data_IF_663516371548
#
_entry.id   IF_663516371548
#
_cell.length_a   1.000
_cell.length_b   1.000
_cell.length_c   1.000
_cell.angle_alpha   90.00
_cell.angle_beta   90.00
_cell.angle_gamma   90.00
#
_symmetry.space_group_name_H-M   'P 1'
#
loop_
_entity.id
_entity.type
_entity.pdbx_description
1 polymer ?
#
# COMPACT_ATOMS: atom_id res chain seq x y z
N UNK A 1 -17.04 3.35 9.72
CA UNK A 1 -17.68 1.65 9.14
C UNK A 1 -16.52 1.67 7.98
N UNK A 2 -15.37 0.56 8.51
CA UNK A 2 -14.27 0.01 7.49
C UNK A 2 -14.27 -1.22 7.02
N UNK A 3 -14.17 -1.18 5.79
CA UNK A 3 -13.88 -2.50 5.09
C UNK A 3 -12.80 -2.78 4.75
N UNK A 4 -12.11 -3.39 4.66
CA UNK A 4 -10.82 -4.13 4.52
C UNK A 4 -10.70 -4.98 4.11
N UNK A 5 -9.27 -5.80 3.75
CA UNK A 5 -8.87 -6.97 3.86
C UNK A 5 -8.33 -7.78 5.17
N UNK A 6 -7.46 -6.74 5.39
CA UNK A 6 -6.88 -6.84 6.44
C UNK A 6 -6.80 -5.75 7.36
N UNK A 7 -5.90 -5.72 8.62
CA UNK A 7 -5.25 -4.45 9.13
C UNK A 7 -4.60 -5.43 10.60
N UNK A 8 -3.83 -4.51 10.67
CA UNK A 8 -3.21 -4.65 12.10
C UNK A 8 -3.53 -4.49 13.36
N UNK A 9 -3.45 -4.73 14.46
CA UNK A 9 -4.33 -4.99 15.52
C UNK A 9 -4.48 -3.46 15.86
N UNK A 10 -3.29 -2.84 16.37
CA UNK A 10 -3.37 -1.29 16.83
C UNK A 10 -4.88 -0.94 16.25
N UNK A 11 -4.59 -0.25 14.87
CA UNK A 11 -6.04 0.52 14.06
C UNK A 11 -6.85 -0.50 14.38
N UNK A 12 -7.01 -1.69 14.76
CA UNK A 12 -8.46 -1.93 14.71
C UNK A 12 -8.93 -1.53 16.51
N UNK A 13 -7.71 -2.09 17.34
CA UNK A 13 -8.39 -1.41 18.76
C UNK A 13 -9.17 -0.21 18.82
N UNK A 14 -8.06 0.66 18.18
CA UNK A 14 -8.58 2.18 17.98
C UNK A 14 -9.84 2.60 17.64
N UNK A 15 -10.20 1.61 16.14
CA UNK A 15 -11.68 2.10 15.56
C UNK A 15 -12.60 1.59 16.49
N UNK A 16 -12.20 0.52 17.05
CA UNK A 16 -13.64 -0.31 18.15
C UNK A 16 -14.11 -0.25 19.18
N UNK A 17 -12.46 0.91 19.65
CA UNK A 17 -12.62 2.07 21.12
C UNK A 17 -13.58 2.75 20.66
N UNK A 18 -13.81 3.46 19.66
CA UNK A 18 -14.55 4.79 19.72
C UNK A 18 -15.85 4.15 18.70
N UNK A 19 -16.44 3.36 19.24
CA UNK A 19 -17.44 2.60 18.57
C UNK A 19 -17.32 2.05 16.83
N UNK A 20 -16.10 2.11 16.42
CA UNK A 20 -16.16 2.27 14.76
C UNK A 20 -16.36 0.17 14.62
N UNK A 21 -16.67 0.07 13.16
CA UNK A 21 -17.27 -1.21 13.17
C UNK A 21 -15.91 -1.26 11.91
N UNK A 22 -14.97 -2.83 12.16
CA UNK A 22 -14.69 -3.58 11.25
C UNK A 22 -15.19 -4.42 10.09
N UNK A 23 -15.42 -4.69 9.28
CA UNK A 23 -15.71 -5.47 8.60
C UNK A 23 -14.25 -6.38 7.26
N UNK A 24 -13.82 -7.49 7.70
CA UNK A 24 -13.01 -8.18 7.17
C UNK A 24 -13.85 -9.14 5.94
N UNK A 25 -13.20 -9.24 4.59
CA UNK A 25 -12.70 -10.33 3.67
C UNK A 25 -14.14 -10.03 2.77
N UNK A 26 -14.59 -8.18 3.45
CA UNK A 26 -15.58 -7.75 2.74
C UNK A 26 -15.44 -6.68 1.23
N UNK A 27 -14.87 -7.23 0.24
CA UNK A 27 -14.64 -6.82 -0.85
C UNK A 27 -16.02 -5.88 -1.49
N UNK A 28 -15.54 -4.76 -1.39
CA UNK A 28 -16.21 -3.64 -2.20
C UNK A 28 -16.10 -3.52 -3.55
N UNK A 29 -17.17 -3.98 -4.23
CA UNK A 29 -17.46 -4.43 -5.76
C UNK A 29 -17.71 -3.00 -6.43
N UNK A 30 -18.48 -2.25 -5.50
CA UNK A 30 -18.83 -0.92 -6.59
C UNK A 30 -19.19 0.68 -4.95
N UNK A 31 -18.54 1.70 -5.55
CA UNK A 31 -19.18 2.80 -5.12
C UNK A 31 -20.46 3.20 -5.43
N UNK A 32 -21.98 2.95 -4.27
CA UNK A 32 -23.21 3.52 -4.58
C UNK A 32 -22.91 5.14 -4.75
N UNK A 33 -24.54 5.67 -5.92
CA UNK A 33 -24.62 7.28 -5.82
C UNK A 33 -26.07 7.09 -5.79
N UNK A 34 -26.30 7.84 -4.70
CA UNK A 34 -27.76 8.44 -5.33
C UNK A 34 -28.58 9.27 -6.42
N UNK A 35 -29.98 9.34 -6.53
CA UNK A 35 -30.28 9.97 -7.83
C UNK A 35 -29.87 11.22 -7.54
N UNK A 36 -28.89 12.23 -7.00
CA UNK A 36 -28.06 13.08 -7.56
C UNK A 36 -27.02 13.35 -7.79
N UNK A 37 -26.45 11.96 -7.93
CA UNK A 37 -25.59 11.93 -7.76
C UNK A 37 -23.98 11.89 -7.00
N UNK A 38 -24.73 11.81 -5.42
CA UNK A 38 -23.99 11.90 -4.59
C UNK A 38 -23.29 10.05 -4.15
N UNK A 39 -21.93 10.10 -3.97
CA UNK A 39 -22.20 8.91 -3.22
C UNK A 39 -23.00 8.73 -1.84
N UNK A 40 -23.70 7.56 -1.57
CA UNK A 40 -24.52 6.81 -0.82
C UNK A 40 -24.13 5.74 -0.04
N UNK A 41 -23.10 4.74 -0.43
CA UNK A 41 -22.89 3.60 0.13
C UNK A 41 -21.90 3.01 -1.12
N UNK A 42 -21.32 1.20 -0.82
CA UNK A 42 -20.77 0.84 -1.70
C UNK A 42 -21.41 -0.49 -1.64
N UNK A 43 -21.34 -1.14 -2.69
CA UNK A 43 -21.98 -2.61 -3.02
C UNK A 43 -20.69 -3.67 -2.95
N UNK A 44 -21.25 -4.67 -1.79
CA UNK A 44 -20.01 -6.11 -1.82
C UNK A 44 -20.21 -6.71 -2.70
N UNK A 45 -18.89 -7.57 -2.69
CA UNK A 45 -19.28 -8.74 -3.58
C UNK A 45 -20.02 -9.76 -2.99
N UNK A 46 -21.35 -10.26 -3.65
CA UNK A 46 -22.15 -11.39 -3.28
C UNK A 46 -23.55 -10.40 -3.09
N UNK A 47 -23.49 -9.17 -3.24
CA UNK A 47 -24.66 -8.11 -3.28
C UNK A 47 -24.92 -7.85 -2.11
N UNK A 48 -24.36 -7.99 -0.57
CA UNK A 48 -24.50 -7.15 0.39
C UNK A 48 -24.58 -5.52 -0.17
N UNK A 49 -25.65 -4.51 0.63
CA UNK A 49 -24.74 -3.44 0.57
C UNK A 49 -24.50 -2.34 1.76
N UNK A 50 -23.84 -1.57 2.03
CA UNK A 50 -23.55 -0.57 2.57
C UNK A 50 -23.71 0.77 2.58
N UNK A 51 -24.96 1.37 3.64
CA UNK A 51 -25.12 2.88 3.14
C UNK A 51 -24.38 3.66 3.91
N UNK A 52 -23.88 4.48 3.67
CA UNK A 52 -23.41 5.86 4.35
C UNK A 52 -24.04 7.38 4.42
N UNK A 53 -24.25 7.74 5.15
CA UNK A 53 -25.61 8.93 5.71
C UNK A 53 -24.42 10.38 5.29
N UNK A 54 -22.93 10.16 5.74
CA UNK A 54 -22.48 11.36 5.64
C UNK A 54 -21.44 11.45 4.50
N UNK A 55 -20.66 10.49 4.23
CA UNK A 55 -19.71 10.47 3.22
C UNK A 55 -19.09 8.75 3.15
N UNK A 56 -18.80 8.28 2.03
CA UNK A 56 -17.65 7.81 1.65
C UNK A 56 -16.44 7.98 1.55
N UNK A 57 -15.45 6.98 2.31
CA UNK A 57 -13.89 7.52 2.20
C UNK A 57 -13.56 6.51 0.90
N UNK A 58 -12.98 6.57 -0.03
CA UNK A 58 -12.09 5.45 -0.21
C UNK A 58 -10.60 5.52 -0.06
N UNK A 59 -9.83 4.56 0.30
CA UNK A 59 -8.31 4.42 0.02
C UNK A 59 -7.92 3.65 -0.81
N UNK A 60 -8.44 3.47 -2.01
CA UNK A 60 -8.04 3.11 -3.34
C UNK A 60 -7.31 4.42 -4.29
N UNK A 61 -6.39 3.78 -4.73
CA UNK A 61 -5.44 4.38 -5.43
C UNK A 61 -6.10 5.77 -6.30
N UNK A 62 -5.31 6.58 -6.62
CA UNK A 62 -6.31 7.83 -7.65
C UNK A 62 -6.71 7.02 -8.77
N UNK A 63 -5.58 5.78 -9.58
CA UNK A 63 -5.69 5.40 -10.76
C UNK A 63 -6.72 4.30 -10.58
N UNK A 64 -6.93 3.97 -9.61
CA UNK A 64 -7.91 2.46 -9.05
C UNK A 64 -9.49 3.42 -9.06
N UNK A 65 -9.30 4.23 -8.42
CA UNK A 65 -10.82 5.18 -7.47
C UNK A 65 -12.13 4.80 -8.48
N UNK A 66 -11.50 5.77 -9.98
CA UNK A 66 -12.72 5.31 -11.04
C UNK A 66 -13.21 4.07 -11.54
N UNK A 67 -12.71 2.83 -11.06
CA UNK A 67 -12.92 1.81 -11.27
C UNK A 67 -14.10 1.29 -10.57
N UNK A 68 -13.90 1.65 -9.27
CA UNK A 68 -15.25 1.53 -8.21
C UNK A 68 -16.77 2.22 -8.69
N UNK A 69 -16.65 3.21 -9.58
CA UNK A 69 -17.72 3.80 -9.78
C UNK A 69 -18.53 3.11 -10.71
N UNK A 70 -19.65 2.96 -10.88
CA UNK A 70 -20.49 2.84 -12.72
C UNK A 70 -20.12 4.02 -13.56
N UNK A 71 -19.39 3.90 -14.47
CA UNK A 71 -19.13 4.46 -15.57
C UNK A 71 -20.63 5.22 -16.43
N UNK A 72 -21.98 4.71 -16.43
CA UNK A 72 -23.20 4.93 -16.80
C UNK A 72 -23.45 5.93 -15.59
N UNK A 73 -23.29 5.95 -14.56
CA UNK A 73 -24.11 6.78 -13.28
C UNK A 73 -22.89 8.24 -13.30
N UNK A 74 -21.66 7.72 -13.50
CA UNK A 74 -20.71 9.08 -12.91
C UNK A 74 -21.03 10.01 -14.95
N UNK A 75 -21.61 11.14 -14.67
CA UNK A 75 -21.20 12.37 -15.46
C UNK A 75 -19.85 12.32 -16.48
N UNK A 76 -20.20 12.30 -17.47
CA UNK A 76 -18.55 11.87 -18.56
C UNK A 76 -17.90 13.28 -18.33
N UNK A 77 -18.00 14.76 -17.96
CA UNK A 77 -17.32 15.68 -17.01
C UNK A 77 -16.25 14.95 -15.77
N UNK A 78 -16.92 14.55 -14.82
CA UNK A 78 -16.43 13.81 -13.76
C UNK A 78 -15.37 13.21 -13.65
N UNK A 79 -15.41 12.14 -14.66
CA UNK A 79 -15.16 10.93 -15.60
C UNK A 79 -13.76 11.49 -15.89
N UNK A 80 -13.82 12.23 -17.29
CA UNK A 80 -12.36 13.14 -17.16
C UNK A 80 -11.56 14.22 -16.01
N UNK A 81 -12.31 14.46 -15.46
CA UNK A 81 -11.30 15.08 -13.84
C UNK A 81 -10.66 13.95 -12.99
N UNK A 82 -11.08 13.11 -13.24
CA UNK A 82 -10.74 12.19 -12.12
C UNK A 82 -9.73 11.34 -13.18
N UNK A 83 -9.43 11.04 -14.56
CA UNK A 83 -8.73 10.64 -15.28
C UNK A 83 -7.61 11.72 -15.21
N UNK A 84 -7.77 12.91 -15.29
CA UNK A 84 -6.98 13.78 -15.78
C UNK A 84 -5.67 14.00 -14.31
N UNK A 85 -6.74 13.50 -13.05
CA UNK A 85 -6.10 13.94 -11.96
C UNK A 85 -4.58 12.53 -11.74
N UNK A 86 -5.72 11.38 -12.17
CA UNK A 86 -4.66 9.76 -12.05
C UNK A 86 -3.41 10.04 -13.46
N UNK A 87 -4.18 10.68 -14.18
CA UNK A 87 -2.67 10.96 -15.64
C UNK A 87 -1.97 12.21 -15.12
N UNK A 88 -2.01 12.83 -14.27
CA UNK A 88 -1.11 13.54 -13.16
C UNK A 88 -0.39 13.43 -12.47
N UNK A 89 -0.58 11.87 -11.77
CA UNK A 89 -0.05 11.91 -10.69
C UNK A 89 1.17 10.64 -11.41
N UNK A 90 2.28 10.70 -11.32
CA UNK A 90 2.80 9.83 -12.07
C UNK A 90 3.27 8.64 -10.55
N UNK A 91 3.04 7.23 -11.71
CA UNK A 91 3.18 6.02 -10.58
C UNK A 91 4.87 5.77 -10.05
N UNK A 92 5.34 5.79 -8.88
CA UNK A 92 6.22 4.23 -8.98
C UNK A 92 6.74 3.61 -10.00
N UNK A 93 7.52 3.06 -9.81
CA UNK A 93 7.71 1.18 -10.54
C UNK A 93 7.37 0.33 -9.31
N UNK A 94 7.03 -0.91 -9.69
CA UNK A 94 6.78 -2.13 -8.60
C UNK A 94 8.34 -2.05 -8.00
N UNK A 95 8.04 -3.31 -7.09
CA UNK A 95 9.27 -3.74 -6.71
C UNK A 95 9.37 -5.63 -6.48
N UNK A 96 9.81 -5.98 -5.87
CA UNK A 96 9.96 -7.38 -5.71
C UNK A 96 10.51 -7.44 -4.10
N UNK A 97 9.76 -8.90 -3.53
CA UNK A 97 10.02 -8.65 -1.80
C UNK A 97 10.56 -10.16 -2.00
N UNK A 98 10.98 -10.48 -0.90
CA UNK A 98 11.56 -11.88 -0.32
C UNK A 98 11.62 -11.74 1.13
N UNK A 99 11.05 -12.53 1.79
CA UNK A 99 10.40 -12.79 3.16
C UNK A 99 11.25 -14.30 3.56
N UNK A 100 12.29 -14.91 4.43
CA UNK A 100 13.00 -15.74 5.17
C UNK A 100 12.80 -15.74 6.63
N UNK A 101 12.38 -16.70 7.36
CA UNK A 101 12.72 -17.42 8.50
C UNK A 101 13.39 -18.31 8.30
N UNK A 102 14.61 -18.08 9.03
CA UNK A 102 15.59 -18.95 9.24
C UNK A 102 15.88 -18.91 10.68
N UNK A 103 17.17 -20.40 10.39
CA UNK A 103 17.89 -20.71 12.09
C UNK A 103 18.89 -19.91 12.17
N UNK A 104 18.82 -19.21 12.88
CA UNK A 104 19.74 -18.07 13.75
C UNK A 104 21.06 -18.82 13.94
N UNK A 105 20.97 -20.37 14.98
CA UNK A 105 22.03 -20.57 15.34
C UNK A 105 23.34 -19.86 14.65
N UNK A 106 24.66 -19.17 16.05
CA UNK A 106 25.85 -19.48 15.80
C UNK A 106 25.92 -17.90 14.79
N UNK A 107 25.10 -17.32 14.89
CA UNK A 107 24.29 -15.86 14.48
C UNK A 107 24.36 -15.09 15.51
N UNK A 108 25.54 -13.98 15.57
CA UNK A 108 25.63 -13.25 16.69
C UNK A 108 25.94 -11.55 16.01
N UNK A 109 25.39 -10.37 16.28
CA UNK A 109 25.66 -9.17 16.23
C UNK A 109 24.98 -8.62 14.68
N UNK A 110 23.50 -9.74 14.37
CA UNK A 110 23.34 -8.81 13.53
C UNK A 110 22.51 -7.84 13.77
N UNK A 111 22.68 -6.45 12.48
CA UNK A 111 22.11 -5.49 12.66
C UNK A 111 20.52 -5.71 11.79
N UNK A 112 19.68 -4.63 12.50
CA UNK A 112 18.26 -4.61 12.17
C UNK A 112 18.04 -4.13 10.59
N UNK A 113 18.73 -3.14 10.05
CA UNK A 113 18.62 -2.82 8.89
C UNK A 113 20.05 -2.64 8.02
N UNK A 114 19.45 -2.91 6.70
CA UNK A 114 21.41 -3.26 5.94
C UNK A 114 20.96 -2.56 4.70
N UNK A 115 21.54 -1.65 3.51
CA UNK A 115 21.14 -1.32 2.74
C UNK A 115 22.49 -1.67 1.72
N UNK A 116 22.13 -3.01 0.73
CA UNK A 116 23.06 -3.29 0.13
C UNK A 116 22.93 -2.73 -1.50
N UNK A 117 24.11 -1.88 -1.96
CA UNK A 117 24.16 -1.69 -3.37
C UNK A 117 25.21 -2.15 -4.49
N UNK A 118 24.85 -2.83 -5.13
CA UNK A 118 25.55 -3.53 -6.22
C UNK A 118 26.50 -2.98 -6.55
N UNK A 119 26.17 -1.71 -7.24
CA UNK A 119 27.36 -0.83 -8.26
C UNK A 119 26.64 0.41 -8.22
N UNK A 120 27.10 1.24 -7.37
CA UNK A 120 27.28 3.10 -7.01
C UNK A 120 27.37 3.35 -8.55
N UNK A 121 27.85 2.88 -9.74
CA UNK A 121 28.33 3.59 -10.74
C UNK A 121 27.08 3.47 -11.50
N UNK A 122 25.66 2.60 -11.49
CA UNK A 122 24.48 2.79 -11.74
C UNK A 122 23.64 3.31 -11.22
N UNK A 123 24.14 4.43 -10.48
CA UNK A 123 23.04 5.20 -9.58
C UNK A 123 21.98 4.03 -8.79
N UNK A 124 21.28 4.60 -7.69
CA UNK A 124 20.60 4.38 -6.51
C UNK A 124 19.20 3.90 -7.22
N UNK A 125 18.79 4.09 -8.11
CA UNK A 125 17.64 3.73 -9.15
C UNK A 125 17.35 3.22 -9.95
N UNK A 126 18.64 2.87 -10.18
CA UNK A 126 18.37 1.33 -11.07
C UNK A 126 18.05 0.12 -10.77
N UNK A 127 17.91 -0.47 -11.63
CA UNK A 127 16.69 -2.09 -11.82
C UNK A 127 17.76 -3.10 -11.09
N UNK A 128 17.22 -3.58 -10.17
CA UNK A 128 17.85 -4.28 -9.24
C UNK A 128 19.03 -4.02 -8.60
N UNK A 129 19.68 -2.80 -8.30
CA UNK A 129 20.61 -2.46 -7.96
C UNK A 129 20.73 -2.50 -6.32
N UNK A 130 19.73 -1.79 -5.40
CA UNK A 130 19.42 -1.26 -4.39
C UNK A 130 18.38 -2.39 -4.14
N UNK A 131 19.03 -2.77 -2.63
CA UNK A 131 18.44 -4.01 -1.93
C UNK A 131 18.38 -3.84 -0.34
N UNK A 132 17.34 -3.34 0.14
CA UNK A 132 17.01 -3.17 1.17
C UNK A 132 16.77 -4.07 2.29
N UNK A 133 17.41 -4.73 3.49
CA UNK A 133 17.57 -5.80 4.52
C UNK A 133 16.95 -5.67 5.77
N UNK A 134 15.62 -6.01 6.09
CA UNK A 134 15.45 -5.82 7.45
C UNK A 134 15.08 -7.09 8.17
N UNK A 135 16.09 -7.55 9.94
CA UNK A 135 15.85 -8.11 10.22
C UNK A 135 14.90 -8.21 11.69
N UNK A 136 13.89 -7.46 11.66
CA UNK A 136 13.18 -6.62 12.88
C UNK A 136 13.28 -7.55 13.94
N UNK A 137 13.04 -9.14 13.82
CA UNK A 137 13.28 -9.76 15.04
C UNK A 137 14.72 -10.07 15.98
N UNK A 138 15.27 -9.09 15.65
CA UNK A 138 17.17 -8.58 16.29
C UNK A 138 16.00 -7.38 17.22
N UNK A 139 15.09 -6.72 16.77
CA UNK A 139 14.78 -5.58 17.81
C UNK A 139 13.47 -6.31 19.13
N UNK A 140 12.69 -7.14 18.14
CA UNK A 140 11.47 -7.59 18.39
C UNK A 140 12.03 -9.51 18.13
N UNK A 141 12.22 -10.13 19.34
CA UNK A 141 12.28 -11.80 19.12
C UNK A 141 11.10 -11.95 19.58
N UNK A 142 9.67 -11.40 19.72
CA UNK A 142 8.90 -12.22 19.48
C UNK A 142 8.05 -12.56 17.75
N UNK A 143 8.88 -11.84 17.45
CA UNK A 143 8.41 -11.72 15.71
C UNK A 143 9.09 -13.03 15.07
N UNK A 144 10.00 -13.61 15.74
CA UNK A 144 9.82 -15.10 15.36
C UNK A 144 10.13 -16.54 16.56
N UNK A 145 10.08 -17.95 16.38
CA UNK A 145 10.45 -18.51 17.35
C UNK A 145 11.54 -18.40 17.80
N UNK A 146 11.53 -18.97 19.40
CA UNK A 146 13.38 -19.29 19.57
C UNK A 146 14.44 -19.72 18.99
N UNK A 147 15.50 -19.62 18.71
CA UNK A 147 16.18 -19.70 17.94
C UNK A 147 15.85 -19.33 16.53
N UNK A 148 15.19 -18.27 16.13
CA UNK A 148 15.06 -18.43 14.72
C UNK A 148 15.29 -16.89 14.62
N UNK A 149 15.48 -16.47 13.28
CA UNK A 149 14.93 -15.10 12.94
C UNK A 149 14.23 -14.89 11.81
N UNK A 150 13.38 -13.81 11.46
CA UNK A 150 13.32 -13.67 10.40
C UNK A 150 13.33 -12.65 10.01
N UNK A 151 13.68 -12.00 8.56
CA UNK A 151 13.92 -10.93 7.27
C UNK A 151 13.29 -10.88 6.42
N UNK A 152 12.96 -9.45 6.02
CA UNK A 152 12.47 -8.78 4.55
C UNK A 152 13.27 -8.58 3.99
N UNK A 153 13.53 -8.55 2.79
CA UNK A 153 14.26 -7.64 1.68
C UNK A 153 13.34 -7.11 0.39
N UNK A 154 13.82 -6.35 0.07
CA UNK A 154 13.02 -5.59 -0.94
C UNK A 154 13.84 -5.11 -1.68
N UNK A 155 13.26 -4.37 -3.58
CA UNK A 155 13.23 -3.97 -4.16
C UNK A 155 12.89 -2.25 -3.99
N UNK A 156 13.32 -1.18 -3.78
CA UNK A 156 12.75 0.40 -3.45
C UNK A 156 12.13 0.67 -4.60
N UNK A 157 11.21 0.25 -5.31
CA UNK A 157 10.43 0.86 -6.74
C UNK A 157 11.20 0.47 -8.13
N UNK A 158 11.97 -0.57 -7.75
CA UNK A 158 13.09 -0.43 -9.02
C UNK A 158 12.73 -1.59 -10.32
N UNK A 159 11.79 -2.15 -9.75
CA UNK A 159 11.46 -3.99 -10.60
C UNK A 159 10.18 -2.81 -11.90
N UNK A 160 10.57 -2.75 -12.98
CA UNK A 160 9.51 -2.96 -14.42
C UNK A 160 8.27 -3.70 -14.00
N UNK A 161 7.35 -3.21 -14.09
CA UNK A 161 5.70 -4.08 -14.36
C UNK A 161 5.89 -4.65 -14.95
N UNK A 162 5.72 -3.86 -16.68
CA UNK A 162 6.17 -4.66 -17.98
C UNK A 162 7.22 -6.01 -18.44
N UNK A 163 8.17 -6.00 -17.43
CA UNK A 163 7.99 -7.73 -17.39
C UNK A 163 7.09 -8.61 -17.15
N UNK A 164 6.05 -8.11 -16.08
CA UNK A 164 5.22 -9.30 -16.05
C UNK A 164 3.85 -9.31 -16.23
N UNK A 165 3.85 -8.18 -17.08
CA UNK A 165 2.19 -8.00 -17.49
C UNK A 165 2.05 -8.96 -18.38
N UNK A 166 0.50 -9.55 -18.26
CA UNK A 166 0.37 -10.39 -18.84
C UNK A 166 0.04 -11.93 -18.96
N UNK A 167 1.18 -11.84 -17.76
CA UNK A 167 2.24 -13.47 -17.50
C UNK A 167 0.71 -14.26 -16.30
N UNK A 168 0.38 -15.04 -16.47
CA UNK A 168 -0.26 -15.77 -15.79
C UNK A 168 0.43 -16.41 -14.37
N UNK A 169 0.01 -15.82 -13.23
CA UNK A 169 0.68 -16.49 -11.76
C UNK A 169 0.74 -17.95 -11.67
N UNK A 170 -0.30 -18.65 -12.37
CA UNK A 170 0.51 -19.83 -11.91
C UNK A 170 1.11 -20.80 -13.41
N UNK A 171 1.53 -20.16 -14.32
CA UNK A 171 2.31 -20.29 -15.59
C UNK A 171 3.69 -20.93 -15.20
N UNK A 172 4.32 -21.60 -15.97
CA UNK A 172 5.93 -21.68 -16.04
C UNK A 172 6.78 -20.82 -16.19
N UNK A 173 6.63 -19.89 -16.70
CA UNK A 173 6.84 -18.62 -17.27
C UNK A 173 7.11 -18.05 -16.37
N UNK A 174 5.96 -17.47 -15.71
CA UNK A 174 5.77 -16.95 -13.88
C UNK A 174 7.02 -17.25 -12.85
N UNK A 175 6.78 -18.72 -12.91
CA UNK A 175 7.95 -18.90 -11.83
C UNK A 175 8.87 -18.94 -12.09
N UNK A 176 9.54 -19.23 -13.40
CA UNK A 176 10.59 -19.30 -13.94
C UNK A 176 11.18 -17.46 -13.91
N UNK A 177 10.89 -16.52 -14.55
CA UNK A 177 10.81 -15.64 -14.23
C UNK A 177 10.91 -14.69 -12.63
N UNK A 178 9.78 -14.72 -11.92
CA UNK A 178 10.25 -15.24 -10.49
C UNK A 178 11.39 -15.94 -9.79
N UNK A 179 11.56 -16.70 -10.18
CA UNK A 179 12.77 -16.97 -9.73
C UNK A 179 14.52 -16.41 -9.85
N UNK A 180 14.23 -16.37 -11.16
CA UNK A 180 15.18 -15.65 -11.91
C UNK A 180 15.40 -14.07 -11.59
N UNK A 181 14.29 -12.93 -10.81
CA UNK A 181 14.29 -12.10 -10.52
C UNK A 181 14.43 -11.68 -9.19
N UNK A 182 14.30 -12.87 -8.49
CA UNK A 182 14.60 -12.60 -6.88
C UNK A 182 15.94 -12.92 -6.38
N UNK A 183 16.90 -13.37 -7.30
CA UNK A 183 18.33 -13.66 -7.03
C UNK A 183 19.52 -12.66 -6.66
N UNK A 184 18.67 -11.36 -6.80
CA UNK A 184 19.24 -10.34 -6.64
C UNK A 184 18.97 -9.92 -4.85
N UNK A 185 17.62 -10.50 -4.33
CA UNK A 185 17.57 -10.58 -3.41
C UNK A 185 18.32 -11.16 -2.34
N UNK A 186 18.10 -12.74 -2.86
CA UNK A 186 19.41 -13.46 -2.39
C UNK A 186 21.02 -12.75 -2.30
N UNK A 187 21.59 -12.37 -3.19
CA UNK A 187 22.77 -12.36 -3.34
C UNK A 187 22.88 -10.89 -1.91
N UNK A 188 22.17 -10.28 -1.99
CA UNK A 188 22.53 -9.19 -1.46
C UNK A 188 21.91 -9.69 0.48
N UNK A 189 21.22 -10.70 0.43
CA UNK A 189 21.08 -11.27 1.87
C UNK A 189 22.04 -12.23 1.98
N UNK A 190 22.92 -13.03 1.27
CA UNK A 190 24.46 -13.37 1.42
C UNK A 190 25.53 -12.91 1.76
N UNK A 191 25.01 -11.78 1.28
CA UNK A 191 26.75 -10.57 1.93
C UNK A 191 26.54 -10.44 3.31
N UNK A 192 25.23 -9.94 3.90
CA UNK A 192 24.91 -10.49 5.27
C UNK A 192 25.34 -12.05 6.38
N UNK A 193 24.55 -12.79 5.62
CA UNK A 193 24.32 -14.14 6.20
C UNK A 193 24.65 -15.08 4.77
N UNK A 194 26.25 -15.43 4.84
CA UNK A 194 26.48 -16.08 3.46
C UNK A 194 25.79 -17.63 3.41
N UNK A 195 25.38 -18.32 4.07
CA UNK A 195 24.17 -19.53 4.20
C UNK A 195 23.26 -19.25 4.35
N UNK A 196 22.55 -18.00 4.36
CA UNK A 196 21.22 -18.15 4.68
C UNK A 196 20.44 -18.86 3.96
N UNK A 197 20.66 -19.62 2.51
CA UNK A 197 19.94 -20.23 1.73
C UNK A 197 20.19 -21.57 2.26
N UNK A 198 20.76 -22.06 3.07
CA UNK A 198 20.96 -23.42 4.05
C UNK A 198 20.24 -23.02 5.36
N UNK A 199 19.98 -22.11 5.56
CA UNK A 199 19.59 -22.19 7.03
C UNK A 199 17.63 -21.71 7.01
N UNK A 200 17.53 -21.23 5.51
CA UNK A 200 16.24 -21.12 5.46
C UNK A 200 14.76 -22.33 5.78
N UNK A 201 14.15 -21.90 6.36
CA UNK A 201 12.78 -22.62 6.74
C UNK A 201 11.43 -22.41 6.02
N UNK A 202 11.77 -21.01 5.89
CA UNK A 202 10.41 -20.36 4.84
C UNK A 202 10.34 -19.44 4.24
N UNK A 203 10.27 -19.58 2.80
CA UNK A 203 10.61 -18.54 1.49
C UNK A 203 9.28 -18.12 1.09
N UNK A 204 9.31 -16.87 1.53
CA UNK A 204 8.25 -16.11 0.01
C UNK A 204 8.65 -14.96 -0.56
N UNK A 205 8.55 -15.17 -1.72
CA UNK A 205 9.09 -14.06 -2.86
C UNK A 205 7.54 -13.29 -3.29
N UNK A 206 7.36 -11.84 -3.28
CA UNK A 206 6.40 -11.24 -3.55
C UNK A 206 6.98 -10.58 -5.30
N UNK A 207 5.85 -10.70 -5.88
CA UNK A 207 6.20 -9.71 -6.98
C UNK A 207 5.72 -8.63 -7.68
N UNK A 208 5.38 -7.96 -8.78
CA UNK A 208 4.60 -7.08 -9.13
C UNK A 208 3.54 -7.30 -9.50
N UNK A 209 3.44 -8.60 -10.02
CA UNK A 209 1.61 -9.10 -9.89
C UNK A 209 0.95 -10.13 -8.65
N UNK A 210 1.94 -10.34 -7.54
CA UNK A 210 1.66 -10.10 -6.24
C UNK A 210 1.00 -8.66 -5.56
N UNK A 211 1.84 -8.10 -6.12
CA UNK A 211 1.15 -6.27 -4.99
C UNK A 211 0.33 -6.08 -5.82
N UNK A 212 0.03 -6.15 -7.04
CA UNK A 212 -1.06 -6.05 -7.70
C UNK A 212 -2.81 -6.85 -7.49
N UNK A 213 -2.68 -8.27 -7.22
CA UNK A 213 -3.61 -9.09 -6.82
C UNK A 213 -3.83 -8.56 -5.03
N UNK A 214 -3.10 -8.43 -4.34
CA UNK A 214 -3.08 -8.49 -2.53
C UNK A 214 -2.99 -7.16 -2.05
N UNK A 215 -2.90 -5.83 -2.54
CA UNK A 215 -3.13 -4.48 -2.67
C UNK A 215 -4.14 -4.10 -3.01
N UNK A 216 -4.33 -4.48 -4.36
CA UNK A 216 -5.17 -3.99 -5.41
C UNK A 216 -5.08 -2.81 -5.97
N UNK A 217 -3.67 -2.63 -6.17
CA UNK A 217 -2.92 -1.49 -6.92
C UNK A 217 -2.62 -1.87 -7.83
N UNK A 218 -2.86 -0.13 -8.92
CA UNK A 218 -2.85 -0.04 -10.18
C UNK A 218 -1.13 -0.86 -10.44
N UNK A 219 -1.01 -2.14 -11.49
CA UNK A 219 -0.04 -2.32 -11.66
C UNK A 219 1.12 -2.70 -10.39
N UNK A 220 0.60 -2.88 -9.49
CA UNK A 220 1.24 -3.19 -8.34
C UNK A 220 2.30 -2.29 -7.75
N UNK A 221 2.13 -1.09 -7.84
CA UNK A 221 2.90 0.18 -7.65
C UNK A 221 3.24 0.40 -5.96
N UNK A 222 4.53 1.07 -5.67
CA UNK A 222 5.01 1.11 -4.87
C UNK A 222 4.10 2.29 -3.89
N UNK A 223 3.91 3.11 -5.08
CA UNK A 223 2.85 4.35 -4.57
C UNK A 223 2.65 5.60 -5.75
N UNK A 224 2.49 6.58 -5.48
CA UNK A 224 2.85 7.61 -6.78
C UNK A 224 3.94 8.54 -6.35
N UNK A 225 4.94 9.21 -6.95
CA UNK A 225 5.98 9.54 -7.55
C UNK A 225 5.57 10.99 -7.68
N UNK A 226 5.50 12.15 -6.77
CA UNK A 226 5.54 13.53 -7.14
C UNK A 226 6.41 13.90 -6.56
N UNK A 227 8.29 14.74 -7.23
CA UNK A 227 9.03 15.19 -6.38
C UNK A 227 8.39 16.24 -5.41
N UNK A 228 9.13 16.52 -4.30
CA UNK A 228 9.24 17.76 -4.02
C UNK A 228 9.61 19.13 -4.58
N UNK A 229 8.36 20.01 -4.24
CA UNK A 229 8.34 20.95 -4.74
C UNK A 229 8.44 21.24 -6.19
N UNK A 230 8.29 20.07 -6.88
CA UNK A 230 7.62 20.39 -8.27
C UNK A 230 6.16 20.05 -8.42
N UNK A 231 5.36 19.62 -7.60
CA UNK A 231 3.94 19.25 -7.41
C UNK A 231 3.20 19.46 -5.94
N UNK A 232 2.16 18.74 -6.21
CA UNK A 232 1.51 18.74 -4.85
C UNK A 232 0.06 17.49 -4.99
N UNK A 233 0.39 15.86 -4.06
CA UNK A 233 -0.65 15.00 -4.49
C UNK A 233 -1.85 15.97 -4.17
N UNK A 234 -3.21 14.83 -4.66
CA UNK A 234 -4.27 15.43 -4.65
C UNK A 234 -4.95 15.49 -3.45
N UNK A 235 -5.58 16.54 -2.72
CA UNK A 235 -6.64 16.83 -1.48
C UNK A 235 -7.76 15.42 -1.28
N UNK A 236 -8.28 15.72 -0.08
CA UNK A 236 -9.03 14.49 0.07
C UNK A 236 -10.02 14.58 -0.37
N UNK A 237 -10.28 15.55 -1.19
CA UNK A 237 -12.12 15.73 -1.86
C UNK A 237 -12.13 15.27 -3.08
N UNK A 238 -13.12 14.87 -3.96
CA UNK A 238 -13.03 13.99 -5.06
C UNK A 238 -14.58 15.14 -5.71
N UNK A 239 -13.80 15.27 -7.14
CA UNK A 239 -15.07 16.05 -7.96
C UNK A 239 -16.81 15.28 -7.60
N UNK A 240 -16.75 13.85 -6.72
CA UNK A 240 -18.01 13.11 -7.01
C UNK A 240 -18.29 13.86 -5.44
N UNK A 241 -19.55 14.97 -5.37
CA UNK A 241 -20.20 14.90 -3.80
C UNK A 241 -20.40 13.60 -2.89
N UNK A 242 -19.81 13.90 -1.71
CA UNK A 242 -19.96 12.67 -0.47
C UNK A 242 -18.85 11.66 -0.99
N UNK A 243 -18.02 11.44 -2.18
CA UNK A 243 -16.89 10.74 -1.74
C UNK A 243 -15.84 11.39 -1.55
N UNK A 244 -15.04 10.78 -0.99
CA UNK A 244 -13.73 11.68 -0.59
C UNK A 244 -12.46 10.53 -0.50
N UNK A 245 -11.49 10.64 -0.49
CA UNK A 245 -9.99 10.13 -0.96
C UNK A 245 -9.45 10.19 0.50
N UNK A 246 -8.72 8.86 0.97
CA UNK A 246 -7.37 9.35 1.64
C UNK A 246 -6.35 7.91 1.60
N UNK A 247 -5.01 7.92 1.30
CA UNK A 247 -4.17 6.96 1.33
C UNK A 247 -3.18 8.01 0.74
N UNK A 248 -2.33 7.02 0.52
CA UNK A 248 -0.83 7.67 -0.57
C UNK A 248 -1.29 7.89 -1.61
N UNK A 249 -2.21 7.88 -2.34
CA UNK A 249 -2.30 8.60 -3.36
C UNK A 249 -3.38 10.12 -3.19
N UNK A 250 -3.37 10.42 -1.85
CA UNK A 250 -3.85 11.44 -1.64
C UNK A 250 -2.78 12.47 -0.45
N UNK A 251 -2.74 13.69 -0.42
CA UNK A 251 -1.81 14.44 0.30
C UNK A 251 -1.92 13.83 1.55
N UNK A 252 -0.71 13.70 1.81
CA UNK A 252 0.56 14.31 1.37
C UNK A 252 1.72 13.25 0.74
N UNK A 253 0.86 11.88 0.66
CA UNK A 253 1.64 11.31 -0.20
C UNK A 253 1.89 9.71 0.39
N UNK A 254 3.07 9.15 0.13
CA UNK A 254 3.56 8.17 0.58
C UNK A 254 4.40 7.76 2.06
N UNK A 255 3.99 6.47 2.47
CA UNK A 255 4.83 6.59 3.74
C UNK A 255 4.34 6.23 4.50
N UNK A 256 3.87 5.71 5.94
CA UNK A 256 3.72 5.34 6.88
C UNK A 256 2.95 6.73 7.85
N UNK A 257 3.38 7.32 7.85
CA UNK A 257 3.53 9.13 8.41
C UNK A 257 2.56 9.75 7.45
N UNK A 258 3.15 9.78 6.38
CA UNK A 258 2.67 10.68 5.54
C UNK A 258 0.73 10.07 4.97
N UNK A 259 0.61 8.35 5.04
CA UNK A 259 -0.67 8.09 5.44
C UNK A 259 -1.38 8.38 6.34
N UNK A 260 -0.63 8.09 7.19
CA UNK A 260 -1.70 8.44 8.52
C UNK A 260 -2.08 9.93 8.61
N UNK A 261 -1.17 11.01 8.42
CA UNK A 261 -1.39 12.21 7.94
C UNK A 261 -2.96 12.51 7.23
N UNK A 262 -2.55 11.76 5.76
CA UNK A 262 -3.74 11.75 5.12
C UNK A 262 -5.27 11.22 5.11
N UNK A 263 -4.99 10.24 6.23
CA UNK A 263 -6.19 9.53 6.99
C UNK A 263 -7.04 10.75 7.90
N UNK A 264 -5.87 11.83 8.45
CA UNK A 264 -6.35 12.82 9.29
C UNK A 264 -6.63 14.03 9.04
N UNK A 265 -6.34 14.24 7.74
CA UNK A 265 -6.38 15.49 6.92
C UNK A 265 -8.35 15.11 6.46
N UNK A 266 -8.47 13.93 5.97
CA UNK A 266 -9.95 13.61 5.34
C UNK A 266 -10.99 13.17 6.25
N UNK A 267 -10.49 13.16 7.78
CA UNK A 267 -11.65 12.76 8.79
C UNK A 267 -12.15 14.88 9.34
N UNK A 268 -10.35 15.05 9.00
CA UNK A 268 -10.79 16.89 9.52
C UNK A 268 -11.70 17.26 8.70
N UNK A 269 -11.64 17.02 7.07
CA UNK A 269 -12.27 17.52 6.42
C UNK A 269 -14.24 17.28 6.61
N UNK A 270 -14.31 16.21 7.24
CA UNK A 270 -15.63 15.79 7.41
C UNK A 270 -15.77 15.85 8.70
N UNK A 271 -15.14 16.82 9.17
CA UNK A 271 -15.56 17.31 10.63
C UNK A 271 -16.10 18.43 10.67
N UNK A 272 -17.71 18.50 11.53
CA UNK A 272 -18.24 20.11 11.54
C UNK A 272 -17.26 21.06 12.30
N UNK A 273 -18.03 22.37 11.45
CA UNK A 273 -17.48 23.82 12.28
C UNK A 273 -16.94 23.25 13.76
N UNK A 274 -18.43 23.21 14.51
CA UNK A 274 -18.31 23.22 15.95
C UNK A 274 -16.88 22.23 16.76
N UNK A 275 -16.77 21.26 15.84
CA UNK A 275 -15.30 20.20 16.20
C UNK A 275 -14.40 21.21 16.20
N UNK A 276 -14.10 21.97 15.46
CA UNK A 276 -13.08 22.55 15.00
C UNK A 276 -13.12 23.33 16.02
N UNK A 277 -14.06 24.19 16.06
CA UNK A 277 -13.92 25.40 17.21
C UNK A 277 -13.37 24.77 18.56
N UNK A 278 -13.95 23.38 19.41
CA UNK A 278 -13.11 22.77 20.46
C UNK A 278 -12.47 22.48 20.25
N UNK A 279 -11.60 21.81 19.27
CA UNK A 279 -10.18 21.59 19.15
C UNK A 279 -9.46 23.07 19.44
N UNK A 280 -9.68 24.20 18.66
CA UNK A 280 -9.01 25.37 18.58
C UNK A 280 -8.93 25.70 19.93
N UNK A 281 -10.31 25.82 20.91
CA UNK A 281 -10.22 25.88 22.12
C UNK A 281 -9.68 25.32 23.09
N UNK A 282 -9.40 23.74 22.90
CA UNK A 282 -8.47 22.93 23.28
C UNK A 282 -6.96 23.14 23.46
N UNK A 283 -6.35 23.78 22.63
CA UNK A 283 -5.27 24.32 22.16
C UNK A 283 -5.01 25.85 22.68
N UNK A 284 -5.77 26.40 23.37
CA UNK A 284 -5.51 27.91 23.60
C UNK A 284 -5.85 28.50 22.49
N UNK A 285 -6.44 28.43 21.28
CA UNK A 285 -6.71 29.37 20.12
C UNK A 285 -8.05 29.83 20.36
#
# INVERSE_FOLDING_TARGET
MVLTRSVTPLPRMGLEKRGGRLLLSSHVEQITLDTSGRADGVLLRGGGRVRASKAVVTNASVWDSLKLLDAGAVPQGLVKQMEGAAAATPPCRSFMHLHVGFDATGLEGLELHHIIVDSWERGIDAEQNVVLVSIASVADPSLAPPGKHCLHAYLPATEPYSLWEGLDRKSPEYKALKEERSQVLWRAVERIIPDIRQRAEVTMVGTPLTHQRFLRRHRGSYGPAIKAGEGLFPGPTTPIPGLYACGDSTFPGIGLPAVAASGALCANTLAPLGSHLQLLGSLGL
#
